data_IF_165614371826
#
_entry.id   IF_165614371826
#
_cell.length_a   1.000
_cell.length_b   1.000
_cell.length_c   1.000
_cell.angle_alpha   90.00
_cell.angle_beta   90.00
_cell.angle_gamma   90.00
#
_symmetry.space_group_name_H-M   'P 1'
#
loop_
_entity.id
_entity.type
_entity.pdbx_description
1 polymer ?
#
# COMPACT_ATOMS: atom_id res chain seq x y z
N UNK A 1 -18.86 34.76 -48.46
CA UNK A 1 -17.77 33.73 -48.29
C UNK A 1 -17.16 33.25 -47.30
N UNK A 2 -18.01 33.52 -46.07
CA UNK A 2 -17.07 33.42 -44.48
C UNK A 2 -17.97 31.92 -43.55
N UNK A 3 -18.73 31.48 -44.63
CA UNK A 3 -19.31 30.45 -43.49
C UNK A 3 -19.47 29.22 -43.47
N UNK A 4 -18.17 28.88 -44.46
CA UNK A 4 -17.67 27.52 -44.42
C UNK A 4 -16.31 27.43 -43.89
N UNK A 5 -15.48 28.54 -43.95
CA UNK A 5 -14.26 28.63 -42.79
C UNK A 5 -14.19 28.39 -41.15
N UNK A 6 -15.75 28.83 -41.19
CA UNK A 6 -15.78 28.65 -39.57
C UNK A 6 -16.62 27.04 -39.47
N UNK A 7 -17.22 26.46 -40.28
CA UNK A 7 -17.62 24.91 -39.52
C UNK A 7 -16.89 24.19 -39.66
N UNK A 8 -15.62 24.25 -39.94
CA UNK A 8 -14.76 23.64 -40.59
C UNK A 8 -13.42 23.89 -39.14
N UNK A 9 -13.49 25.08 -38.95
CA UNK A 9 -12.53 25.59 -37.62
C UNK A 9 -13.53 25.26 -36.81
N UNK A 10 -14.67 24.95 -36.36
CA UNK A 10 -15.66 24.79 -35.13
C UNK A 10 -15.38 22.96 -34.94
N UNK A 11 -15.64 22.30 -36.29
CA UNK A 11 -14.89 20.86 -35.61
C UNK A 11 -14.07 20.56 -35.24
N UNK A 12 -12.39 21.10 -35.89
CA UNK A 12 -11.76 20.79 -35.47
C UNK A 12 -11.15 20.75 -34.13
N UNK A 13 -11.67 21.76 -33.24
CA UNK A 13 -12.15 22.69 -32.36
C UNK A 13 -12.94 21.56 -31.33
N UNK A 14 -13.95 20.71 -31.97
CA UNK A 14 -15.18 19.67 -31.31
C UNK A 14 -14.28 18.79 -31.29
N UNK A 15 -13.05 18.34 -32.61
CA UNK A 15 -12.58 16.41 -32.06
C UNK A 15 -11.58 17.74 -30.89
N UNK A 16 -10.93 18.73 -31.17
CA UNK A 16 -9.47 18.41 -30.08
C UNK A 16 -9.91 18.76 -29.02
N UNK A 17 -10.75 18.83 -28.17
CA UNK A 17 -11.85 19.32 -26.90
C UNK A 17 -12.10 17.62 -26.57
N UNK A 18 -12.82 16.50 -27.90
CA UNK A 18 -13.09 15.43 -27.56
C UNK A 18 -11.48 14.74 -27.45
N UNK A 19 -10.79 14.61 -28.18
CA UNK A 19 -9.70 14.24 -27.66
C UNK A 19 -8.83 14.42 -26.59
N UNK A 20 -8.40 15.87 -26.19
CA UNK A 20 -8.40 15.63 -25.11
C UNK A 20 -9.20 15.53 -23.67
N UNK A 21 -10.32 15.35 -23.85
CA UNK A 21 -11.08 14.64 -22.86
C UNK A 21 -10.82 13.05 -22.86
N UNK A 22 -10.85 12.27 -23.91
CA UNK A 22 -10.44 10.86 -24.03
C UNK A 22 -9.20 10.96 -22.88
N UNK A 23 -7.99 11.89 -23.45
CA UNK A 23 -6.79 12.04 -23.11
C UNK A 23 -6.82 12.12 -21.47
N UNK A 24 -7.82 13.12 -21.10
CA UNK A 24 -7.74 12.88 -19.67
C UNK A 24 -8.34 12.09 -18.63
N UNK A 25 -9.16 11.27 -19.60
CA UNK A 25 -10.27 10.24 -19.09
C UNK A 25 -8.96 9.24 -18.97
N UNK A 26 -8.15 8.62 -20.22
CA UNK A 26 -6.87 8.04 -19.51
C UNK A 26 -6.01 7.82 -18.99
N UNK A 27 -5.59 9.27 -18.49
CA UNK A 27 -4.56 9.74 -17.27
C UNK A 27 -4.75 9.33 -16.40
N UNK A 28 -6.39 9.75 -16.01
CA UNK A 28 -7.03 9.37 -14.55
C UNK A 28 -7.41 7.63 -14.31
N UNK A 29 -7.53 7.19 -15.25
CA UNK A 29 -7.64 5.42 -15.13
C UNK A 29 -5.72 5.10 -15.14
N UNK A 30 -5.13 5.54 -15.61
CA UNK A 30 -3.52 5.44 -15.77
C UNK A 30 -3.21 5.24 -13.96
N UNK A 31 -3.44 6.82 -13.51
CA UNK A 31 -3.34 6.95 -12.19
C UNK A 31 -3.83 6.00 -11.31
N UNK A 32 -5.06 5.99 -11.35
CA UNK A 32 -6.25 4.42 -10.66
C UNK A 32 -5.31 3.35 -10.56
N UNK A 33 -5.32 3.12 -11.85
CA UNK A 33 -4.54 1.72 -12.08
C UNK A 33 -3.44 1.12 -11.28
N UNK A 34 -2.25 2.72 -11.51
CA UNK A 34 -0.96 2.85 -11.05
C UNK A 34 -1.00 2.22 -9.22
N UNK A 35 -1.81 3.18 -8.94
CA UNK A 35 -2.18 3.25 -7.58
C UNK A 35 -2.32 2.01 -7.02
N UNK A 36 -3.52 1.53 -7.45
CA UNK A 36 -3.63 -0.05 -6.87
C UNK A 36 -3.05 -1.38 -7.55
N UNK A 37 -1.76 -1.12 -8.63
CA UNK A 37 -0.99 -2.27 -8.51
C UNK A 37 0.00 -1.98 -7.12
N UNK A 38 0.45 -0.75 -6.62
CA UNK A 38 1.54 -0.22 -5.76
C UNK A 38 0.87 -0.85 -4.64
N UNK A 39 -0.74 -1.16 -4.32
CA UNK A 39 -1.32 -1.47 -3.21
C UNK A 39 -1.14 -2.92 -3.24
N UNK A 40 -1.17 -3.67 -4.46
CA UNK A 40 -1.15 -4.81 -4.50
C UNK A 40 0.38 -5.49 -4.11
N UNK A 41 0.84 -5.04 -4.41
CA UNK A 41 2.74 -5.27 -4.34
C UNK A 41 2.93 -5.08 -2.69
N UNK A 42 2.58 -4.09 -1.84
CA UNK A 42 2.32 -3.86 -0.65
C UNK A 42 1.62 -4.90 -0.01
N UNK A 43 0.73 -5.26 -0.35
CA UNK A 43 -0.19 -6.35 0.08
C UNK A 43 0.58 -8.30 0.23
N UNK A 44 1.23 -8.27 -0.76
CA UNK A 44 2.16 -9.19 -1.26
C UNK A 44 3.19 -9.33 -0.56
N UNK A 45 3.82 -8.17 -0.03
CA UNK A 45 5.06 -7.85 0.69
C UNK A 45 4.12 -8.20 1.87
N UNK A 46 3.37 -7.88 2.55
CA UNK A 46 2.98 -7.79 4.04
C UNK A 46 3.04 -9.56 3.89
N UNK A 47 2.22 -10.30 3.03
CA UNK A 47 2.02 -11.33 3.74
C UNK A 47 3.37 -12.11 4.09
N UNK A 48 4.27 -11.64 3.29
CA UNK A 48 6.04 -12.23 3.35
C UNK A 48 6.01 -12.04 4.19
N UNK A 49 6.21 -10.85 4.99
CA UNK A 49 6.40 -10.15 6.42
C UNK A 49 5.86 -10.80 7.29
N UNK A 50 4.40 -11.51 7.19
CA UNK A 50 3.33 -12.13 8.21
C UNK A 50 4.17 -13.49 8.45
N UNK A 51 4.33 -13.99 7.25
CA UNK A 51 5.51 -15.14 7.57
C UNK A 51 6.88 -15.42 7.93
N UNK A 52 7.58 -14.10 8.17
CA UNK A 52 8.69 -13.92 8.42
C UNK A 52 8.77 -13.61 10.19
N UNK A 53 7.41 -12.77 10.45
CA UNK A 53 7.35 -12.71 11.30
C UNK A 53 7.07 -13.69 12.46
N UNK A 54 6.02 -15.02 11.94
CA UNK A 54 5.85 -15.96 12.48
C UNK A 54 6.84 -16.70 12.62
N UNK A 55 7.56 -16.82 11.60
CA UNK A 55 9.28 -17.17 11.83
C UNK A 55 10.20 -16.87 13.31
N UNK A 56 10.08 -15.76 13.44
CA UNK A 56 10.95 -14.89 14.43
C UNK A 56 10.16 -14.80 15.77
N UNK A 57 8.74 -14.75 15.49
CA UNK A 57 8.02 -15.57 17.05
C UNK A 57 8.64 -16.66 18.01
N UNK A 58 8.91 -17.67 16.77
CA UNK A 58 8.76 -19.16 17.05
C UNK A 58 10.48 -19.08 17.24
N UNK A 59 11.27 -18.32 16.81
CA UNK A 59 12.63 -18.40 16.77
C UNK A 59 12.86 -17.74 18.19
N UNK A 60 12.42 -16.92 18.75
CA UNK A 60 12.95 -16.29 19.49
C UNK A 60 12.06 -17.12 20.97
N UNK A 61 10.92 -17.72 20.66
CA UNK A 61 10.43 -18.41 21.94
C UNK A 61 11.71 -19.53 22.04
N UNK A 62 11.93 -20.23 20.66
CA UNK A 62 13.03 -21.77 21.24
C UNK A 62 14.52 -20.60 21.60
N UNK A 63 14.63 -19.53 21.42
CA UNK A 63 15.86 -18.72 22.01
C UNK A 63 15.89 -18.95 23.69
N UNK A 64 14.67 -18.04 24.22
CA UNK A 64 13.70 -18.16 25.39
C UNK A 64 14.18 -19.51 26.05
N UNK A 65 14.01 -20.45 25.20
CA UNK A 65 13.81 -21.94 26.10
C UNK A 65 15.28 -22.23 25.99
N UNK A 66 15.89 -22.03 25.34
CA UNK A 66 17.55 -22.83 25.38
C UNK A 66 18.38 -21.90 26.41
N UNK A 67 18.13 -20.74 26.25
CA UNK A 67 19.42 -19.70 26.85
C UNK A 67 18.27 -18.77 27.96
N UNK A 68 18.90 -19.03 29.11
CA UNK A 68 17.81 -18.68 30.57
C UNK A 68 18.09 -17.02 30.70
N UNK A 69 19.02 -16.32 30.31
CA UNK A 69 19.69 -15.30 30.26
C UNK A 69 19.32 -14.36 29.07
N UNK A 70 18.18 -14.55 28.41
CA UNK A 70 17.63 -14.00 27.34
C UNK A 70 16.44 -13.04 28.19
N UNK A 71 16.31 -11.77 28.09
CA UNK A 71 15.61 -11.25 28.18
C UNK A 71 14.13 -11.75 27.59
N UNK A 72 12.95 -12.45 28.18
CA UNK A 72 11.62 -12.38 27.86
C UNK A 72 10.88 -11.43 26.98
N UNK A 73 11.50 -10.59 27.30
CA UNK A 73 10.78 -8.65 26.74
C UNK A 73 11.35 -8.76 25.09
N UNK A 74 11.94 -9.25 24.86
CA UNK A 74 12.35 -9.41 23.67
C UNK A 74 11.48 -9.78 22.62
N UNK A 75 10.80 -11.01 23.19
CA UNK A 75 9.69 -11.02 22.81
C UNK A 75 8.28 -10.50 22.32
N UNK A 76 8.27 -9.41 22.51
CA UNK A 76 7.04 -8.22 22.61
C UNK A 76 7.98 -7.79 21.10
N UNK A 77 9.04 -7.59 20.64
CA UNK A 77 9.35 -6.89 19.19
C UNK A 77 8.05 -7.68 18.25
N UNK A 78 8.56 -8.75 17.79
CA UNK A 78 7.82 -9.55 16.98
C UNK A 78 6.62 -8.98 17.01
N UNK A 79 5.40 -9.02 18.01
CA UNK A 79 4.35 -9.23 18.51
C UNK A 79 3.77 -7.71 18.24
N UNK A 80 4.71 -6.51 18.57
CA UNK A 80 4.51 -5.64 18.19
C UNK A 80 4.08 -5.05 16.13
N UNK A 81 5.52 -5.73 15.96
CA UNK A 81 5.26 -5.80 14.12
C UNK A 81 4.37 -6.57 13.91
N UNK A 82 3.40 -8.02 14.33
CA UNK A 82 2.52 -8.49 13.94
C UNK A 82 0.82 -7.62 14.23
N UNK A 83 1.25 -7.02 15.00
CA UNK A 83 0.23 -6.06 15.65
C UNK A 83 -0.26 -4.98 14.57
N UNK A 84 0.74 -4.36 14.10
CA UNK A 84 1.37 -3.31 13.07
C UNK A 84 0.85 -4.01 11.69
N UNK A 85 1.42 -5.36 11.07
CA UNK A 85 0.97 -6.05 10.00
C UNK A 85 -0.77 -6.28 10.23
N UNK A 86 -1.29 -6.47 10.90
CA UNK A 86 -2.54 -6.74 11.33
C UNK A 86 -3.45 -5.54 11.10
N UNK A 87 -3.26 -4.48 11.60
CA UNK A 87 -3.44 -2.61 11.65
C UNK A 87 -3.53 -2.54 10.25
N UNK A 88 -2.46 -2.58 9.31
CA UNK A 88 -2.10 -2.40 7.82
C UNK A 88 -3.26 -3.04 6.67
N UNK A 89 -3.36 -4.28 7.17
CA UNK A 89 -3.96 -5.14 6.45
C UNK A 89 -5.59 -5.01 6.75
N UNK A 90 -6.24 -4.53 7.60
CA UNK A 90 -7.63 -4.45 8.22
C UNK A 90 -8.04 -3.17 7.64
N UNK A 91 -7.15 -1.88 7.69
CA UNK A 91 -7.26 -0.71 6.79
C UNK A 91 -7.45 -0.88 5.13
N UNK A 92 -5.87 -1.48 4.60
CA UNK A 92 -6.50 -2.01 2.83
C UNK A 92 -7.59 -2.27 2.48
N UNK A 93 -8.10 -3.67 3.57
CA UNK A 93 -9.56 -3.61 3.39
C UNK A 93 -10.98 -3.17 3.47
N UNK A 94 -10.29 -2.13 4.66
CA UNK A 94 -11.34 -0.96 4.80
C UNK A 94 -11.67 -0.25 3.54
N UNK A 95 -10.07 0.30 2.84
CA UNK A 95 -10.41 0.76 1.47
C UNK A 95 -10.60 0.41 0.60
N UNK A 96 -10.24 -0.88 0.17
CA UNK A 96 -11.11 -2.16 -0.80
C UNK A 96 -12.70 -2.40 -0.71
N UNK A 97 -12.96 -2.30 0.44
CA UNK A 97 -14.52 -2.10 0.65
C UNK A 97 -14.87 -0.67 0.26
N UNK A 98 -14.95 0.64 1.04
CA UNK A 98 -15.15 1.51 0.31
C UNK A 98 -15.38 1.45 -1.26
N UNK A 99 -14.13 1.61 -1.81
CA UNK A 99 -13.86 1.30 -2.97
C UNK A 99 -15.22 0.56 -3.55
N UNK A 100 -15.71 -0.50 -3.43
CA UNK A 100 -16.32 -2.02 -4.30
C UNK A 100 -17.65 -0.85 -3.98
N UNK A 101 -18.13 -0.46 -2.92
CA UNK A 101 -19.46 0.21 -2.40
C UNK A 101 -19.53 1.72 -3.38
N UNK A 102 -18.78 2.30 -3.45
CA UNK A 102 -18.18 3.65 -4.12
C UNK A 102 -18.27 4.04 -5.87
N UNK A 103 -18.40 2.59 -6.23
CA UNK A 103 -18.47 2.63 -7.87
C UNK A 103 -19.67 2.98 -7.98
N UNK A 104 -20.72 3.13 -7.28
CA UNK A 104 -22.09 3.19 -7.79
C UNK A 104 -22.82 4.46 -7.66
N UNK A 105 -22.62 5.25 -7.10
CA UNK A 105 -23.27 6.86 -7.05
C UNK A 105 -22.82 8.29 -7.04
N UNK A 106 -21.22 8.20 -7.11
CA UNK A 106 -20.57 9.93 -6.55
C UNK A 106 -19.37 10.32 -7.66
N UNK A 107 -19.58 11.13 -7.77
CA UNK A 107 -18.38 12.63 -8.86
C UNK A 107 -16.51 11.78 -8.43
N UNK A 108 -16.44 11.24 -9.57
CA UNK A 108 -14.98 10.28 -9.45
C UNK A 108 -13.97 11.40 -9.10
N UNK A 109 -13.94 12.52 -9.62
CA UNK A 109 -12.52 13.53 -9.05
C UNK A 109 -12.71 13.31 -7.28
N UNK A 110 -13.80 13.40 -6.51
CA UNK A 110 -13.82 13.50 -4.98
C UNK A 110 -13.53 12.52 -4.49
N UNK A 111 -14.30 11.59 -4.93
CA UNK A 111 -13.78 10.03 -4.83
C UNK A 111 -11.92 10.06 -4.60
N UNK A 112 -11.12 10.08 -5.96
CA UNK A 112 -10.40 9.88 -6.22
C UNK A 112 -9.45 10.46 -5.30
N UNK A 113 -9.68 11.81 -4.75
CA UNK A 113 -9.20 12.59 -3.79
C UNK A 113 -8.88 12.13 -2.37
N UNK A 114 -10.53 12.01 -1.98
CA UNK A 114 -10.37 11.20 -0.73
C UNK A 114 -9.57 9.82 -0.69
N UNK A 115 -9.56 9.09 -1.91
CA UNK A 115 -8.95 7.73 -1.87
C UNK A 115 -7.53 8.06 -1.66
N UNK A 116 -6.75 9.25 -2.54
CA UNK A 116 -5.05 9.32 -3.08
C UNK A 116 -5.03 9.83 -1.42
N UNK A 117 -5.55 10.84 -0.40
CA UNK A 117 -5.09 10.38 0.85
C UNK A 117 -4.72 9.68 1.40
N UNK A 118 -5.80 8.28 1.31
CA UNK A 118 -5.87 7.27 2.47
C UNK A 118 -4.75 6.40 2.07
N UNK A 119 -4.38 6.15 0.55
CA UNK A 119 -3.37 5.28 -0.17
C UNK A 119 -1.87 5.67 0.25
N UNK A 120 -1.67 7.25 0.07
CA UNK A 120 -0.30 7.94 0.84
C UNK A 120 0.40 7.21 2.14
N UNK A 121 -1.16 7.01 3.15
CA UNK A 121 -1.03 7.05 4.14
C UNK A 121 -0.32 4.97 4.77
N UNK A 122 -1.22 4.41 3.77
CA UNK A 122 -0.91 3.13 3.78
C UNK A 122 0.28 3.14 3.20
N UNK A 123 0.72 3.64 2.34
CA UNK A 123 2.30 3.33 1.42
C UNK A 123 2.99 3.54 2.59
N UNK A 124 2.89 4.99 3.47
CA UNK A 124 4.23 5.40 4.58
C UNK A 124 3.61 4.22 5.80
N UNK A 125 2.98 3.32 6.20
CA UNK A 125 2.85 2.85 6.97
C UNK A 125 3.54 1.56 6.90
N UNK A 126 2.85 1.46 5.63
CA UNK A 126 3.63 0.00 4.71
C UNK A 126 5.71 -0.31 4.42
N UNK A 127 5.76 1.06 4.27
CA UNK A 127 7.49 1.40 4.05
C UNK A 127 7.70 1.34 5.73
N UNK A 128 7.29 1.85 6.86
CA UNK A 128 7.72 1.56 8.26
C UNK A 128 7.67 -0.01 8.23
N UNK A 129 7.02 -0.58 8.29
CA UNK A 129 6.79 -1.81 8.85
C UNK A 129 7.61 -2.72 7.98
N UNK A 130 8.25 -2.50 6.89
CA UNK A 130 9.84 -2.70 6.19
C UNK A 130 10.80 -2.87 7.48
N UNK A 131 10.57 -1.44 7.38
CA UNK A 131 12.12 -1.12 8.00
C UNK A 131 12.15 -1.68 9.20
N UNK A 132 11.04 -1.66 10.02
CA UNK A 132 11.06 -2.32 11.18
C UNK A 132 11.42 -3.60 11.06
N UNK A 133 10.79 -4.81 10.03
CA UNK A 133 10.84 -5.56 10.26
C UNK A 133 12.76 -6.36 9.49
N UNK A 134 13.10 -5.49 9.17
CA UNK A 134 14.52 -5.35 8.68
C UNK A 134 15.38 -5.12 9.50
N UNK A 135 15.56 -4.10 11.06
CA UNK A 135 15.62 -4.22 12.03
C UNK A 135 15.43 -5.56 13.24
N UNK A 136 14.30 -6.35 12.80
CA UNK A 136 14.38 -7.52 13.55
C UNK A 136 15.36 -8.20 13.00
N UNK A 137 15.02 -8.37 11.34
CA UNK A 137 16.05 -9.32 11.32
C UNK A 137 17.18 -9.55 11.39
N UNK A 138 18.02 -8.17 11.28
CA UNK A 138 19.22 -7.40 11.84
C UNK A 138 19.66 -7.95 13.24
N UNK A 139 18.69 -7.73 14.15
CA UNK A 139 18.73 -7.60 15.36
C UNK A 139 19.04 -9.57 16.03
N UNK A 140 18.20 -10.00 14.94
CA UNK A 140 18.34 -11.88 15.25
C UNK A 140 19.51 -11.85 14.83
N UNK A 141 20.25 -12.12 13.48
CA UNK A 141 20.96 -12.51 13.32
C UNK A 141 22.62 -11.56 14.04
N UNK A 142 21.96 -10.67 15.02
CA UNK A 142 23.22 -10.43 15.71
C UNK A 142 23.46 -11.23 16.70
N UNK A 143 21.74 -11.41 17.63
CA UNK A 143 21.89 -12.53 18.86
C UNK A 143 22.40 -13.32 18.22
N UNK A 144 22.24 -13.79 17.41
CA UNK A 144 22.53 -15.43 17.22
C UNK A 144 23.82 -15.91 16.74
N UNK A 145 24.31 -14.66 16.23
CA UNK A 145 26.13 -14.82 16.18
C UNK A 145 27.13 -14.37 17.10
N UNK A 146 26.63 -13.02 18.45
CA UNK A 146 27.28 -12.65 19.29
C UNK A 146 26.54 -13.28 20.90
N UNK A 147 25.68 -13.55 20.73
CA UNK A 147 24.89 -14.07 22.11
C UNK A 147 24.17 -14.73 22.68
N UNK A 148 24.82 -15.92 21.23
CA UNK A 148 23.83 -17.04 21.83
C UNK A 148 25.34 -17.98 21.95
#
# INVERSE_FOLDING_TARGET
>A
MNNMDNLDGDKIIEEAEKSLERLSRKIEQLEYDSKRYVLKYFDRLHDKLFMFNTIFITGYFALCQINKEFNSLILLLPFCSLSMLIYIEHFMKEIARKQSYGMFEVNLSEHLNKAEKKYGQVTILSLLIIIVSAIELLYTIYICIFRF
#
